data_IF_293426445699
#
_entry.id   IF_293426445699
#
_cell.length_a   1.000
_cell.length_b   1.000
_cell.length_c   1.000
_cell.angle_alpha   90.00
_cell.angle_beta   90.00
_cell.angle_gamma   90.00
#
_symmetry.space_group_name_H-M   'P 1'
#
loop_
_entity.id
_entity.type
_entity.pdbx_description
1 polymer ?
#
# COMPACT_ATOMS: atom_id res chain seq x y z
N UNK A 1 -12.95 -30.60 24.41
CA UNK A 1 -11.84 -29.72 24.11
C UNK A 1 -11.85 -29.10 22.92
N UNK A 2 -11.61 -28.21 22.28
CA UNK A 2 -11.02 -27.30 21.13
C UNK A 2 -12.28 -27.14 20.32
N UNK A 3 -12.96 -26.22 20.07
CA UNK A 3 -13.54 -26.06 18.79
C UNK A 3 -13.07 -25.09 17.83
N UNK A 4 -12.98 -26.25 16.88
CA UNK A 4 -12.59 -25.60 15.04
C UNK A 4 -13.89 -24.88 15.33
N UNK A 5 -13.44 -23.85 14.44
CA UNK A 5 -14.14 -23.00 13.40
C UNK A 5 -14.22 -21.26 13.24
N UNK A 6 -13.41 -20.93 12.14
CA UNK A 6 -13.13 -19.25 11.74
C UNK A 6 -12.75 -20.08 10.10
N UNK A 7 -14.16 -20.53 9.54
CA UNK A 7 -14.13 -20.16 7.83
C UNK A 7 -15.42 -19.60 8.13
N UNK A 8 -15.42 -18.07 7.36
CA UNK A 8 -16.28 -17.09 7.54
C UNK A 8 -16.50 -16.84 6.00
N UNK A 9 -16.85 -17.44 5.04
CA UNK A 9 -17.26 -17.62 3.61
C UNK A 9 -17.80 -16.32 3.19
N UNK A 10 -18.74 -15.85 4.48
CA UNK A 10 -19.29 -14.34 3.75
C UNK A 10 -18.92 -13.11 3.98
N UNK A 11 -17.58 -12.96 4.37
CA UNK A 11 -16.86 -11.59 4.66
C UNK A 11 -16.07 -11.48 3.07
N UNK A 12 -15.90 -12.19 2.40
CA UNK A 12 -15.62 -11.83 0.73
C UNK A 12 -17.04 -11.50 -0.23
N UNK A 13 -18.27 -12.20 0.49
CA UNK A 13 -19.41 -11.65 -0.19
C UNK A 13 -19.55 -10.13 -0.22
N UNK A 14 -19.52 -9.58 0.59
CA UNK A 14 -19.66 -8.28 1.27
C UNK A 14 -18.87 -6.89 0.23
N UNK A 15 -17.65 -7.82 0.42
CA UNK A 15 -16.35 -6.44 -0.22
C UNK A 15 -16.56 -6.75 -1.61
N UNK A 16 -16.89 -8.08 -2.22
CA UNK A 16 -16.59 -8.31 -3.60
C UNK A 16 -17.88 -7.65 -4.67
N UNK A 17 -19.10 -7.40 -3.61
CA UNK A 17 -20.46 -6.36 -4.50
C UNK A 17 -20.25 -5.17 -4.49
N UNK A 18 -19.79 -4.27 -3.26
CA UNK A 18 -19.40 -3.00 -3.35
C UNK A 18 -18.25 -2.76 -3.94
N UNK A 19 -16.98 -3.39 -4.19
CA UNK A 19 -15.97 -3.07 -5.17
C UNK A 19 -15.94 -3.49 -6.54
N UNK A 20 -16.83 -4.14 -6.92
CA UNK A 20 -17.17 -4.63 -8.50
C UNK A 20 -17.58 -3.80 -9.14
N UNK A 21 -17.99 -2.59 -8.37
CA UNK A 21 -18.56 -1.10 -8.90
C UNK A 21 -17.70 -0.10 -9.61
N UNK A 22 -16.63 -0.15 -9.05
CA UNK A 22 -15.52 0.57 -9.39
C UNK A 22 -14.77 0.40 -10.43
N UNK A 23 -15.83 0.93 -11.63
CA UNK A 23 -14.54 0.84 -12.66
C UNK A 23 -13.66 2.24 -13.28
N UNK A 24 -12.12 1.62 -13.06
CA UNK A 24 -11.46 2.65 -13.30
C UNK A 24 -11.80 3.81 -14.55
N UNK A 25 -12.60 4.59 -14.52
CA UNK A 25 -12.27 5.73 -15.52
C UNK A 25 -12.05 6.27 -15.93
N UNK A 26 -11.33 6.58 -17.67
CA UNK A 26 -10.07 6.51 -17.87
C UNK A 26 -9.65 8.27 -18.28
N UNK A 27 -11.05 8.85 -17.51
CA UNK A 27 -11.40 10.50 -18.09
C UNK A 27 -9.77 11.24 -17.10
N UNK A 28 -8.79 11.87 -17.82
CA UNK A 28 -8.11 13.16 -18.07
C UNK A 28 -7.87 13.87 -17.15
N UNK A 29 -6.96 14.25 -16.37
CA UNK A 29 -5.62 14.62 -15.52
C UNK A 29 -6.32 15.80 -14.94
N UNK A 30 -6.60 15.54 -14.08
CA UNK A 30 -7.44 16.12 -12.85
C UNK A 30 -6.53 15.72 -11.61
N UNK A 31 -6.42 17.04 -10.80
CA UNK A 31 -5.74 16.68 -9.43
C UNK A 31 -6.92 16.40 -8.49
N UNK A 32 -6.64 15.22 -7.89
CA UNK A 32 -7.92 14.62 -7.15
C UNK A 32 -7.51 14.56 -5.72
N UNK A 33 -8.54 15.02 -4.70
CA UNK A 33 -8.22 14.69 -3.62
C UNK A 33 -9.18 14.31 -2.54
N UNK A 34 -9.12 13.13 -1.76
CA UNK A 34 -9.81 12.28 -1.33
C UNK A 34 -9.95 10.45 -1.97
N UNK A 35 -9.58 10.27 -3.05
CA UNK A 35 -9.99 9.35 -3.96
C UNK A 35 -9.02 8.43 -4.70
N UNK A 36 -8.59 7.36 -4.25
CA UNK A 36 -7.31 6.58 -4.85
C UNK A 36 -7.82 5.96 -6.06
N UNK A 37 -6.90 6.49 -7.03
CA UNK A 37 -7.61 5.93 -8.54
C UNK A 37 -9.29 6.29 -9.36
N UNK A 38 -9.37 7.35 -8.49
CA UNK A 38 -10.70 7.77 -9.06
C UNK A 38 -12.16 6.78 -8.21
N UNK A 39 -11.82 5.36 -8.09
CA UNK A 39 -12.79 4.50 -7.43
C UNK A 39 -12.29 4.11 -6.03
N UNK A 40 -11.60 3.88 -5.28
CA UNK A 40 -11.38 3.80 -4.02
C UNK A 40 -11.82 5.15 -2.89
N UNK A 41 -12.45 4.54 -2.49
CA UNK A 41 -12.95 6.42 -1.37
C UNK A 41 -11.76 6.00 -0.57
N UNK A 42 -11.85 7.43 0.27
CA UNK A 42 -11.09 7.50 1.61
C UNK A 42 -11.78 6.70 2.54
N UNK A 43 -13.25 6.27 2.78
CA UNK A 43 -13.26 5.34 3.38
C UNK A 43 -12.98 3.98 3.51
N UNK A 44 -13.27 3.25 2.04
CA UNK A 44 -12.57 2.50 1.81
C UNK A 44 -11.10 1.94 1.50
N UNK A 45 -10.17 3.14 1.94
CA UNK A 45 -9.04 2.71 2.29
C UNK A 45 -8.67 2.83 3.79
N UNK A 46 -9.60 3.52 4.55
CA UNK A 46 -9.40 3.50 5.82
C UNK A 46 -9.60 2.19 6.50
N UNK A 47 -10.85 1.88 5.72
CA UNK A 47 -11.06 -0.03 5.88
C UNK A 47 -10.20 -0.91 5.94
N UNK A 48 -9.67 -0.58 4.58
CA UNK A 48 -8.73 -1.80 4.14
C UNK A 48 -7.14 -1.75 4.90
N UNK A 49 -7.14 -0.28 5.32
CA UNK A 49 -6.01 -0.38 6.43
C UNK A 49 -6.13 -0.80 7.60
N UNK A 50 -7.41 -0.71 8.22
CA UNK A 50 -8.54 -1.23 9.20
C UNK A 50 -7.60 -2.61 9.69
N UNK A 51 -8.57 -3.30 8.59
CA UNK A 51 -8.54 -4.66 8.53
C UNK A 51 -7.38 -5.49 8.10
N UNK A 52 -6.49 -5.05 7.58
CA UNK A 52 -4.98 -5.65 7.01
C UNK A 52 -4.07 -5.23 8.02
N UNK A 53 -4.49 -4.46 9.11
CA UNK A 53 -3.83 -4.09 10.73
C UNK A 53 -2.78 -3.16 10.36
N UNK A 54 -2.71 -2.04 9.56
CA UNK A 54 -1.84 -1.27 9.39
C UNK A 54 -2.26 -0.15 10.77
N UNK A 55 -3.34 0.26 10.40
CA UNK A 55 -3.91 1.08 11.72
C UNK A 55 -3.95 0.28 13.21
N UNK A 56 -4.30 -0.87 13.07
CA UNK A 56 -3.98 -1.20 14.37
C UNK A 56 -2.50 -1.26 15.10
N UNK A 57 -1.93 -1.68 14.25
CA UNK A 57 -0.37 -1.95 14.82
C UNK A 57 0.06 -0.24 14.88
N UNK A 58 0.10 0.56 14.09
CA UNK A 58 0.30 1.91 14.30
C UNK A 58 -0.15 2.34 15.46
N UNK A 59 -1.58 2.29 16.03
CA UNK A 59 -2.40 2.52 17.35
C UNK A 59 -1.38 1.91 18.17
N UNK A 60 -1.17 0.77 18.08
CA UNK A 60 -0.82 -0.07 19.21
C UNK A 60 1.28 0.61 19.68
N UNK A 61 1.94 1.55 18.56
CA UNK A 61 3.16 1.56 18.69
C UNK A 61 2.91 3.46 19.05
N UNK A 62 1.62 3.60 19.73
CA UNK A 62 0.94 4.74 20.25
C UNK A 62 0.62 6.15 19.72
N UNK A 63 0.80 5.60 18.11
CA UNK A 63 0.10 6.68 17.43
C UNK A 63 -1.37 6.81 16.91
N UNK A 64 -1.84 8.03 18.12
CA UNK A 64 -3.17 8.28 18.16
C UNK A 64 -4.06 9.44 17.08
N UNK A 65 -5.10 9.41 16.68
CA UNK A 65 -5.68 9.76 15.45
C UNK A 65 -4.90 10.03 14.10
N UNK A 66 -4.17 9.08 13.63
CA UNK A 66 -3.33 9.22 12.53
C UNK A 66 -4.98 10.17 11.27
N UNK A 67 -4.20 10.71 10.23
CA UNK A 67 -4.72 11.10 9.36
C UNK A 67 -4.30 10.19 8.11
N UNK A 68 -5.29 10.29 7.18
CA UNK A 68 -5.57 9.81 6.17
C UNK A 68 -5.00 11.23 5.03
N UNK A 69 -4.48 11.20 4.10
CA UNK A 69 -4.21 11.57 3.03
C UNK A 69 -4.14 10.76 1.83
N UNK A 70 -5.11 11.31 0.90
CA UNK A 70 -5.06 10.75 -0.61
C UNK A 70 -5.03 11.85 -1.41
N UNK A 71 -3.91 12.19 -2.07
CA UNK A 71 -3.75 13.14 -3.76
C UNK A 71 -3.21 12.46 -4.95
N UNK A 72 -3.81 12.62 -6.41
CA UNK A 72 -3.10 12.45 -7.31
C UNK A 72 -3.78 12.43 -8.57
N UNK A 73 -2.65 12.30 -9.57
CA UNK A 73 -3.30 12.98 -10.85
C UNK A 73 -3.47 11.35 -11.83
N UNK A 74 -4.79 11.05 -12.24
CA UNK A 74 -4.86 9.87 -12.67
C UNK A 74 -4.11 8.61 -12.81
N UNK A 75 -4.10 7.67 -13.38
CA UNK A 75 -3.27 6.34 -13.10
C UNK A 75 -1.81 6.63 -12.89
N UNK A 76 -0.95 7.43 -13.42
CA UNK A 76 0.40 7.70 -12.96
C UNK A 76 0.64 8.25 -12.14
N UNK A 77 0.03 9.03 -11.61
CA UNK A 77 0.54 9.38 -10.22
C UNK A 77 -0.35 9.04 -8.88
N UNK A 78 -0.66 8.27 -7.89
CA UNK A 78 -0.99 8.29 -6.58
C UNK A 78 -0.30 8.45 -5.62
N UNK A 79 -0.88 9.21 -4.44
CA UNK A 79 -0.23 9.47 -2.91
C UNK A 79 -0.88 9.07 -2.42
N UNK A 80 -0.68 8.61 -1.37
CA UNK A 80 -1.32 7.86 0.08
C UNK A 80 0.02 7.98 1.28
N UNK A 81 -0.76 9.11 2.60
CA UNK A 81 -0.29 9.05 3.23
C UNK A 81 -0.85 9.06 4.82
N UNK A 82 -0.26 8.85 5.86
CA UNK A 82 -0.43 8.65 6.87
C UNK A 82 0.24 9.40 7.61
N UNK A 83 -0.39 10.36 8.41
CA UNK A 83 -0.05 11.54 9.06
C UNK A 83 -0.35 11.87 10.57
N UNK A 84 0.72 11.59 11.36
CA UNK A 84 0.46 11.82 12.81
C UNK A 84 0.90 13.22 13.80
N UNK A 85 0.63 14.03 14.21
CA UNK A 85 1.23 15.50 14.53
C UNK A 85 1.95 15.61 13.83
N UNK A 86 1.80 16.48 12.15
CA UNK A 86 2.61 16.44 11.00
C UNK A 86 3.76 15.77 10.58
N UNK A 87 4.19 14.68 11.32
CA UNK A 87 4.98 13.60 11.24
C UNK A 87 4.57 12.79 10.48
N UNK A 88 5.18 12.28 8.90
CA UNK A 88 4.35 11.39 7.74
C UNK A 88 5.08 9.56 8.54
N UNK A 89 3.69 8.99 8.86
CA UNK A 89 4.17 7.49 9.52
C UNK A 89 4.18 6.35 8.05
N UNK A 90 3.38 6.66 7.00
CA UNK A 90 3.24 5.70 5.78
C UNK A 90 2.70 7.00 4.64
N UNK A 91 4.30 6.65 3.57
CA UNK A 91 4.33 7.62 2.46
C UNK A 91 3.89 6.39 1.48
N UNK A 92 3.33 6.35 0.80
CA UNK A 92 2.78 5.26 -0.76
C UNK A 92 2.93 6.57 -1.57
N UNK A 93 3.83 6.04 -2.98
CA UNK A 93 3.74 6.50 -4.26
C UNK A 93 3.35 5.40 -4.98
N UNK A 94 2.08 5.38 -5.63
CA UNK A 94 1.79 4.34 -6.54
C UNK A 94 1.13 5.26 -7.88
N UNK A 95 1.34 4.19 -9.21
CA UNK A 95 0.76 4.05 -10.37
C UNK A 95 0.38 2.72 -10.76
N UNK A 96 -0.48 2.89 -11.83
CA UNK A 96 -1.36 2.05 -12.60
C UNK A 96 -0.38 2.18 -14.30
N UNK A 97 0.37 0.53 -14.46
CA UNK A 97 0.76 0.50 -15.74
C UNK A 97 0.49 -0.84 -16.57
N UNK A 98 0.06 -0.35 -17.96
CA UNK A 98 -0.44 -1.59 -18.56
C UNK A 98 0.89 -2.19 -19.29
N UNK A 99 0.94 -3.73 -19.08
CA UNK A 99 2.05 -4.25 -19.72
C UNK A 99 1.75 -4.93 -20.87
N UNK A 100 2.56 -5.06 -22.09
CA UNK A 100 2.28 -6.11 -23.28
C UNK A 100 2.75 -7.51 -23.07
N UNK A 101 2.49 -8.30 -22.84
CA UNK A 101 3.02 -9.71 -22.29
C UNK A 101 2.75 -10.69 -23.96
N UNK A 102 3.83 -11.33 -24.06
CA UNK A 102 4.50 -12.02 -25.04
C UNK A 102 4.58 -13.38 -24.58
N UNK A 103 3.35 -14.06 -24.58
CA UNK A 103 3.23 -16.15 -24.30
C UNK A 103 2.79 -16.34 -25.87
N UNK A 104 3.58 -17.71 -26.09
CA UNK A 104 3.23 -18.48 -27.49
C UNK A 104 2.93 -18.01 -28.56
N UNK A 105 3.56 -16.47 -29.04
CA UNK A 105 2.96 -16.12 -29.69
C UNK A 105 1.64 -15.52 -29.77
N UNK A 106 0.92 -15.06 -28.68
CA UNK A 106 -0.39 -14.56 -28.21
C UNK A 106 0.08 -12.68 -27.26
N UNK A 107 -0.43 -11.98 -27.56
CA UNK A 107 -0.68 -10.85 -26.73
C UNK A 107 -1.29 -10.83 -25.58
N UNK A 108 -1.34 -10.14 -24.19
CA UNK A 108 -1.90 -9.98 -23.70
C UNK A 108 -1.82 -8.73 -22.65
N UNK A 109 -2.73 -7.98 -22.59
CA UNK A 109 -2.69 -6.63 -21.71
C UNK A 109 -3.00 -6.69 -20.68
N UNK A 110 -2.26 -6.63 -19.53
CA UNK A 110 -1.94 -6.87 -18.51
C UNK A 110 -1.48 -5.71 -17.48
N UNK A 111 -2.68 -5.10 -16.18
CA UNK A 111 -2.70 -3.84 -15.68
C UNK A 111 -1.82 -4.53 -14.78
N UNK A 112 -1.02 -3.31 -13.86
CA UNK A 112 0.06 -3.95 -12.59
C UNK A 112 0.05 -2.48 -11.98
N UNK A 113 -0.16 -2.67 -10.55
CA UNK A 113 0.27 -1.78 -9.53
C UNK A 113 1.88 -1.14 -9.48
N UNK A 114 2.12 -0.12 -9.87
CA UNK A 114 3.40 -0.08 -9.84
C UNK A 114 3.88 0.89 -8.06
N UNK A 115 3.82 -0.02 -7.17
CA UNK A 115 5.00 0.17 -6.19
C UNK A 115 6.06 1.39 -6.85
N UNK A 116 5.63 3.04 -6.43
CA UNK A 116 6.86 3.70 -7.11
C UNK A 116 7.62 4.31 -5.89
N UNK A 117 7.34 4.48 -5.10
CA UNK A 117 7.80 4.35 -3.58
C UNK A 117 7.01 4.02 -1.99
N UNK A 118 7.67 3.36 -1.31
CA UNK A 118 7.38 3.37 0.06
C UNK A 118 8.59 3.38 0.85
N UNK A 119 7.49 4.14 1.76
CA UNK A 119 8.18 4.25 3.74
C UNK A 119 7.43 3.88 4.34
N UNK A 120 8.02 3.67 5.47
CA UNK A 120 7.38 3.44 7.30
C UNK A 120 8.15 4.42 7.81
N UNK A 121 7.77 5.44 8.55
CA UNK A 121 8.93 6.20 9.83
C UNK A 121 8.32 5.92 11.17
N UNK A 122 8.97 5.55 12.12
CA UNK A 122 8.53 5.71 13.45
C UNK A 122 9.43 6.71 14.40
N UNK A 123 8.75 7.77 14.03
CA UNK A 123 9.42 9.05 15.02
C UNK A 123 9.47 9.03 16.50
N UNK A 124 8.19 8.25 17.04
CA UNK A 124 8.65 8.35 18.40
C UNK A 124 10.11 7.22 18.98
N UNK A 125 10.22 6.58 18.03
CA UNK A 125 11.19 5.60 18.44
C UNK A 125 12.94 6.64 17.73
N UNK A 126 13.38 7.07 18.81
CA UNK A 126 14.64 7.28 18.41
C UNK A 126 15.81 6.56 18.27
N UNK A 127 16.51 7.01 16.89
CA UNK A 127 17.61 5.84 16.18
C UNK A 127 18.46 5.86 17.49
N UNK A 128 18.49 4.78 18.39
CA UNK A 128 20.24 4.88 19.37
C UNK A 128 20.91 4.59 19.05
N UNK A 129 21.24 4.03 16.73
CA UNK A 129 22.47 3.91 16.59
C UNK A 129 22.18 4.54 15.13
N UNK A 130 22.63 5.33 14.61
CA UNK A 130 22.93 5.60 13.33
C UNK A 130 22.80 4.44 11.81
N UNK A 131 23.95 3.50 12.49
CA UNK A 131 24.53 2.65 11.81
C UNK A 131 22.97 1.30 11.53
N UNK A 132 22.14 1.57 12.18
CA UNK A 132 20.37 0.57 11.79
C UNK A 132 19.76 1.46 11.11
N UNK A 133 20.31 2.87 10.48
CA UNK A 133 19.26 3.20 9.26
C UNK A 133 19.53 2.97 8.28
N UNK A 134 18.38 2.69 7.40
CA UNK A 134 18.86 2.71 5.83
C UNK A 134 19.36 4.18 5.22
N UNK A 135 20.02 3.90 3.92
CA UNK A 135 20.52 5.23 3.36
C UNK A 135 19.30 6.43 3.06
N UNK A 136 19.04 7.28 3.20
CA UNK A 136 17.49 8.16 3.00
C UNK A 136 16.44 8.32 4.42
N UNK A 137 16.97 7.36 5.13
CA UNK A 137 15.79 7.54 6.72
C UNK A 137 17.13 8.23 8.17
N UNK A 138 15.79 8.72 8.64
CA UNK A 138 16.35 9.59 9.40
C UNK A 138 15.41 8.79 10.82
N UNK A 139 14.41 8.23 10.52
CA UNK A 139 14.10 7.63 12.16
C UNK A 139 13.94 5.96 11.38
N UNK A 140 13.82 5.11 12.18
CA UNK A 140 13.41 3.51 11.95
C UNK A 140 12.06 3.74 11.53
N UNK A 141 12.06 2.49 10.64
CA UNK A 141 10.70 2.58 10.07
C UNK A 141 9.36 1.37 11.09
N UNK A 142 8.49 1.03 10.41
CA UNK A 142 7.33 1.47 11.77
C UNK A 142 7.71 -0.44 12.53
N UNK A 143 8.00 -1.55 11.08
CA UNK A 143 8.18 -2.64 11.13
C UNK A 143 6.56 -3.27 11.15
N UNK A 144 5.93 -2.87 10.14
CA UNK A 144 4.73 -3.34 9.78
C UNK A 144 4.61 -4.21 8.47
N UNK A 145 5.40 -4.53 7.91
CA UNK A 145 5.41 -4.55 6.65
C UNK A 145 4.58 -5.83 5.91
N UNK A 146 4.27 -6.66 7.02
CA UNK A 146 3.78 -8.02 6.70
C UNK A 146 2.08 -7.03 6.34
N UNK A 147 1.27 -6.43 7.70
CA UNK A 147 0.30 -5.74 6.68
C UNK A 147 0.46 -4.62 5.95
N UNK A 148 1.46 -3.85 5.47
CA UNK A 148 1.63 -3.43 4.50
C UNK A 148 1.13 -4.37 2.92
N UNK A 149 2.55 -5.50 3.00
CA UNK A 149 1.70 -6.40 1.82
C UNK A 149 0.46 -6.88 1.87
N UNK A 150 0.03 -6.63 2.95
CA UNK A 150 -1.59 -7.60 2.51
C UNK A 150 -2.51 -6.31 2.60
N UNK A 151 -2.15 -5.29 2.70
CA UNK A 151 -2.98 -4.17 2.62
C UNK A 151 -3.08 -3.65 0.72
N UNK A 152 -1.84 -3.95 0.09
CA UNK A 152 -0.95 -4.10 -1.26
C UNK A 152 -2.31 -5.24 -1.93
N UNK A 153 -1.79 -6.35 -1.30
CA UNK A 153 -2.48 -7.50 -1.86
C UNK A 153 -4.30 -6.97 -1.97
N UNK A 154 -4.77 -6.34 -1.18
CA UNK A 154 -6.52 -5.89 -1.11
C UNK A 154 -6.45 -4.76 -2.13
N UNK A 155 -5.67 -3.58 -2.37
CA UNK A 155 -5.62 -2.81 -3.70
C UNK A 155 -5.49 -3.59 -5.18
N UNK A 156 -4.74 -4.59 -5.29
CA UNK A 156 -4.54 -5.12 -5.92
C UNK A 156 -6.09 -5.83 -6.50
N UNK A 157 -6.49 -6.71 -5.44
CA UNK A 157 -8.05 -7.21 -5.77
C UNK A 157 -9.05 -5.97 -6.41
N UNK A 158 -9.28 -5.00 -5.15
CA UNK A 158 -9.97 -4.13 -5.08
C UNK A 158 -10.15 -3.46 -6.72
N UNK A 159 -8.83 -3.07 -7.24
CA UNK A 159 -8.57 -2.02 -8.35
C UNK A 159 -8.43 -3.32 -9.90
N UNK A 160 -9.21 -4.57 -9.64
CA UNK A 160 -9.10 -5.64 -10.46
C UNK A 160 -7.63 -5.88 -11.56
N UNK A 161 -6.06 -5.64 -10.86
CA UNK A 161 -5.36 -5.68 -11.40
C UNK A 161 -4.61 -7.04 -11.33
N UNK A 162 -3.74 -7.19 -12.01
CA UNK A 162 -2.72 -8.92 -12.07
C UNK A 162 -1.80 -9.14 -11.42
N UNK A 163 -1.40 -7.98 -10.40
CA UNK A 163 -0.43 -7.76 -9.58
C UNK A 163 0.57 -6.42 -9.03
N UNK A 164 1.37 -6.63 -8.38
CA UNK A 164 2.02 -5.09 -8.33
C UNK A 164 3.59 -5.80 -8.81
N UNK A 165 4.63 -4.41 -8.62
CA UNK A 165 5.61 -4.59 -9.35
C UNK A 165 6.08 -3.54 -8.49
N UNK A 166 7.33 -3.13 -7.68
CA UNK A 166 8.07 -2.56 -7.54
C UNK A 166 8.85 -2.07 -8.08
N UNK A 167 8.58 -0.61 -8.65
CA UNK A 167 9.96 0.12 -9.31
C UNK A 167 11.05 0.33 -8.08
N UNK A 168 11.78 0.11 -8.18
CA UNK A 168 13.29 1.32 -7.28
C UNK A 168 13.43 2.20 -7.78
N UNK A 169 12.75 3.65 -7.81
CA UNK A 169 12.63 4.88 -8.73
C UNK A 169 13.99 5.16 -7.90
N UNK A 170 14.31 4.95 -6.14
CA UNK A 170 15.17 5.27 -5.38
C UNK A 170 16.25 3.91 -5.05
N UNK A 171 16.91 3.86 -5.25
CA UNK A 171 17.85 2.37 -5.15
C UNK A 171 17.93 2.39 -2.84
N UNK A 172 16.89 2.97 -2.66
CA UNK A 172 16.69 2.66 -0.68
C UNK A 172 16.16 0.88 -0.95
N UNK A 173 15.14 0.46 -1.26
CA UNK A 173 14.76 -0.49 -1.13
C UNK A 173 15.37 -1.45 -1.28
N UNK A 174 16.29 -2.03 -2.08
CA UNK A 174 16.78 -2.88 -3.11
C UNK A 174 17.33 -3.87 -1.94
N UNK A 175 17.55 -3.10 -0.40
CA UNK A 175 18.48 -3.98 0.82
C UNK A 175 17.58 -4.47 1.24
N UNK A 176 16.19 -4.12 0.95
CA UNK A 176 15.37 -5.01 1.81
C UNK A 176 14.81 -6.87 1.13
N UNK A 177 15.28 -6.79 -0.04
CA UNK A 177 15.61 -8.30 -1.07
C UNK A 177 16.46 -8.83 -0.68
N UNK A 178 17.51 -8.02 -0.24
CA UNK A 178 18.69 -8.81 -0.16
C UNK A 178 18.71 -9.61 1.10
N UNK A 179 18.46 -11.10 0.91
CA UNK A 179 18.67 -12.01 2.03
C UNK A 179 20.32 -12.31 1.95
N UNK A 180 20.92 -11.90 2.29
CA UNK A 180 22.48 -12.59 2.91
C UNK A 180 22.93 -11.57 3.50
N UNK A 181 23.34 -11.09 5.04
CA UNK A 181 24.83 -11.32 5.28
C UNK A 181 24.89 -10.92 7.06
N UNK A 182 24.65 -12.28 7.24
CA UNK A 182 24.74 -12.57 9.00
C UNK A 182 26.00 -13.93 8.64
N UNK A 183 27.04 -13.70 8.29
CA UNK A 183 28.02 -14.51 9.40
C UNK A 183 29.02 -13.80 9.91
#
# INVERSE_FOLDING_TARGET
MAKSSYNNPRFFDFVYDEFLTAGIDDSIFSFQEGNLFNSLTRENILELLEITGVLPEIRKKGYQKVQLEISGMGQDFQRLVLIFDKEILLHLRLSIQEYRLEINDYYFKEKYLIINWLQTRHPKRQSMNKNQLYPGQDVPGLGIFHQISDFIGFLILSLRLNGAIIRPEYFHDAVLFSKNSAS
#
